data_IF_007380993379
#
_entry.id   IF_007380993379
#
_cell.length_a   1.000
_cell.length_b   1.000
_cell.length_c   1.000
_cell.angle_alpha   90.00
_cell.angle_beta   90.00
_cell.angle_gamma   90.00
#
_symmetry.space_group_name_H-M   'P 1'
#
loop_
_entity.id
_entity.type
_entity.pdbx_description
1 polymer ?
#
# COMPACT_ATOMS: atom_id res chain seq x y z
N UNK A 1 9.07 -38.21 15.06
CA UNK A 1 9.82 -36.50 14.70
C UNK A 1 9.07 -35.74 14.34
N UNK A 2 8.11 -35.93 13.66
CA UNK A 2 6.90 -34.60 13.35
C UNK A 2 6.04 -33.96 14.07
N UNK A 3 5.68 -34.98 15.24
CA UNK A 3 4.86 -34.48 16.66
C UNK A 3 5.44 -33.80 17.60
N UNK A 4 6.92 -33.15 17.55
CA UNK A 4 7.76 -32.24 18.24
C UNK A 4 7.88 -31.04 17.95
N UNK A 5 7.12 -30.55 16.48
CA UNK A 5 6.49 -28.90 16.17
C UNK A 5 5.84 -28.39 16.36
N UNK A 6 5.52 -27.65 16.89
CA UNK A 6 4.67 -26.38 17.44
C UNK A 6 4.99 -24.98 16.66
N UNK A 7 4.47 -24.55 15.48
CA UNK A 7 4.22 -23.39 15.27
C UNK A 7 3.25 -22.45 15.99
N UNK A 8 4.06 -21.31 16.42
CA UNK A 8 3.59 -19.96 16.81
C UNK A 8 3.25 -18.92 15.99
N UNK A 9 1.59 -18.76 15.49
CA UNK A 9 1.79 -17.11 14.85
C UNK A 9 2.34 -16.35 15.83
N UNK A 10 2.72 -15.19 14.90
CA UNK A 10 2.78 -13.73 15.59
C UNK A 10 1.99 -13.21 15.96
N UNK A 11 1.61 -13.21 17.18
CA UNK A 11 0.97 -11.83 17.72
C UNK A 11 0.56 -10.47 16.83
N UNK A 12 -0.37 -9.96 17.20
CA UNK A 12 -0.52 -8.71 16.53
C UNK A 12 -1.22 -8.12 17.55
N UNK A 13 -1.01 -6.41 17.87
CA UNK A 13 -1.57 -5.33 18.69
C UNK A 13 -2.90 -5.01 18.06
N UNK A 14 -3.64 -4.91 18.62
CA UNK A 14 -4.88 -4.35 17.80
C UNK A 14 -5.27 -3.13 17.98
N UNK A 15 -4.82 -2.69 19.73
CA UNK A 15 -5.34 -1.18 19.65
C UNK A 15 -4.01 -0.32 19.16
N UNK A 16 -3.38 -0.82 18.63
CA UNK A 16 -2.07 0.54 17.65
C UNK A 16 -3.10 0.34 16.26
N UNK A 17 -3.40 -0.89 15.74
CA UNK A 17 -3.98 -0.71 14.73
C UNK A 17 -5.28 -1.28 14.23
N UNK A 18 -6.35 -0.18 15.19
CA UNK A 18 -7.82 -0.08 14.66
C UNK A 18 -8.41 1.01 14.19
N UNK A 19 -8.54 0.91 12.86
CA UNK A 19 -9.41 2.00 12.40
C UNK A 19 -10.73 2.52 13.11
N UNK A 20 -11.28 2.05 13.83
CA UNK A 20 -12.22 2.35 14.46
C UNK A 20 -11.57 3.47 15.36
N UNK A 21 -10.63 3.64 15.78
CA UNK A 21 -9.91 4.53 16.76
C UNK A 21 -8.47 5.43 16.40
N UNK A 22 -8.71 4.74 15.20
CA UNK A 22 -7.23 5.66 14.92
C UNK A 22 -7.34 7.33 14.50
N UNK A 23 -7.08 7.96 14.70
CA UNK A 23 -7.25 9.80 15.12
C UNK A 23 -6.28 9.66 13.70
N UNK A 24 -5.38 8.97 13.08
CA UNK A 24 -4.42 9.30 12.35
C UNK A 24 -5.51 9.74 10.65
N UNK A 25 -5.95 8.92 10.69
CA UNK A 25 -7.10 8.46 9.63
C UNK A 25 -8.10 10.16 9.20
N UNK A 26 -8.28 10.57 8.30
CA UNK A 26 -9.51 11.36 8.08
C UNK A 26 -11.04 11.04 8.07
N UNK A 27 -11.45 9.98 8.03
CA UNK A 27 -12.19 9.19 9.11
C UNK A 27 -12.26 7.59 9.63
N UNK A 28 -12.73 7.42 11.09
CA UNK A 28 -12.76 6.39 11.09
C UNK A 28 -13.45 5.31 10.33
N UNK A 29 -12.88 4.00 10.75
CA UNK A 29 -14.31 3.17 10.06
C UNK A 29 -13.96 1.92 11.07
N UNK A 30 -15.27 1.32 10.67
CA UNK A 30 -14.98 -0.09 11.59
C UNK A 30 -15.43 -1.52 10.36
N UNK A 31 -15.01 -2.79 10.60
CA UNK A 31 -15.63 -3.95 9.51
C UNK A 31 -17.15 -4.07 9.40
N UNK A 32 -18.01 -2.92 10.58
CA UNK A 32 -19.13 -3.07 9.89
C UNK A 32 -19.84 -1.44 9.01
N UNK A 33 -19.09 -0.83 9.13
CA UNK A 33 -19.10 0.20 8.11
C UNK A 33 -17.97 1.15 7.71
N UNK A 34 -17.99 0.52 6.42
CA UNK A 34 -16.56 0.97 5.44
C UNK A 34 -16.66 2.64 5.02
N UNK A 35 -17.92 3.60 5.10
CA UNK A 35 -18.00 5.03 4.75
C UNK A 35 -16.53 5.12 4.72
N UNK A 36 -16.10 5.35 6.31
CA UNK A 36 -15.12 6.04 6.43
C UNK A 36 -13.85 5.70 5.54
N UNK A 37 -13.44 4.30 4.98
CA UNK A 37 -12.84 3.96 4.35
C UNK A 37 -12.41 4.42 2.89
N UNK A 38 -13.87 4.74 2.59
CA UNK A 38 -13.87 5.96 1.17
C UNK A 38 -13.35 7.23 0.96
N UNK A 39 -13.82 7.49 2.64
CA UNK A 39 -13.20 8.99 2.57
C UNK A 39 -11.67 8.66 2.74
N UNK A 40 -11.12 8.30 3.27
CA UNK A 40 -9.79 8.01 3.59
C UNK A 40 -9.09 7.77 2.01
N UNK A 41 -9.46 7.05 1.20
CA UNK A 41 -9.07 6.62 0.09
C UNK A 41 -8.88 8.15 -0.79
N UNK A 42 -10.15 8.70 -0.90
CA UNK A 42 -10.03 10.03 -1.67
C UNK A 42 -9.16 11.12 -0.96
N UNK A 43 -8.97 11.26 0.65
CA UNK A 43 -8.24 12.06 0.75
C UNK A 43 -6.66 11.58 0.85
N UNK A 44 -6.30 9.99 0.33
CA UNK A 44 -4.68 9.92 -0.07
C UNK A 44 -4.66 10.26 -1.28
N UNK A 45 -5.85 10.03 -2.37
CA UNK A 45 -5.72 10.52 -3.44
C UNK A 45 -5.28 11.49 -4.34
N UNK A 46 -6.18 12.83 -3.50
CA UNK A 46 -5.62 14.32 -3.21
C UNK A 46 -4.57 14.30 -2.92
N UNK A 47 -4.32 13.78 -1.50
CA UNK A 47 -2.61 14.32 -1.01
C UNK A 47 -1.46 13.91 -2.01
N UNK A 48 -1.75 12.61 -2.58
CA UNK A 48 -0.83 12.55 -3.71
C UNK A 48 -1.05 12.71 -5.32
N UNK A 49 -1.69 13.74 -5.60
CA UNK A 49 -1.91 14.07 -6.47
C UNK A 49 -2.72 13.13 -7.59
N UNK A 50 -3.62 12.09 -7.07
CA UNK A 50 -3.65 11.07 -8.03
C UNK A 50 -5.55 11.83 -8.36
N UNK A 51 -6.05 11.10 -9.62
CA UNK A 51 -7.18 11.45 -9.50
C UNK A 51 -8.54 10.64 -9.06
N UNK A 52 -9.17 11.43 -8.49
CA UNK A 52 -10.71 11.27 -7.56
C UNK A 52 -11.46 10.24 -8.12
N UNK A 53 -11.30 9.05 -8.32
CA UNK A 53 -11.67 8.23 -9.20
C UNK A 53 -12.44 6.67 -7.91
N UNK A 54 -13.62 6.67 -7.58
CA UNK A 54 -14.37 5.74 -6.19
C UNK A 54 -14.06 4.52 -6.98
N UNK A 55 -14.06 4.24 -8.13
CA UNK A 55 -13.96 3.23 -9.38
C UNK A 55 -12.78 2.64 -9.66
N UNK A 56 -11.71 3.34 -9.43
CA UNK A 56 -10.10 3.09 -9.85
C UNK A 56 -9.98 2.10 -8.42
N UNK A 57 -9.10 1.14 -8.69
CA UNK A 57 -8.11 0.49 -8.03
C UNK A 57 -7.35 1.24 -7.27
N UNK A 58 -6.82 1.43 -5.99
CA UNK A 58 -5.58 1.81 -5.16
C UNK A 58 -4.73 0.63 -4.55
N UNK A 59 -3.38 0.81 -5.11
CA UNK A 59 -2.39 -0.33 -4.20
C UNK A 59 -1.64 0.45 -4.13
N UNK A 60 -1.25 0.09 -2.01
CA UNK A 60 -0.46 0.58 -1.60
C UNK A 60 0.87 -0.28 -1.41
N UNK A 61 2.35 -0.03 -1.59
CA UNK A 61 3.30 -0.94 -1.42
C UNK A 61 3.98 -0.29 -0.32
N UNK A 62 4.03 -0.76 1.17
CA UNK A 62 4.94 -0.10 1.74
C UNK A 62 6.08 -0.82 2.33
N UNK A 63 7.33 -0.50 1.86
CA UNK A 63 9.04 -1.13 2.28
C UNK A 63 9.59 -0.65 2.95
N UNK A 64 10.37 -1.35 3.81
CA UNK A 64 11.69 -1.23 4.82
C UNK A 64 13.25 -1.05 3.83
N UNK A 65 12.88 -2.40 2.64
CA UNK A 65 13.87 -2.30 1.39
C UNK A 65 13.45 -3.34 0.87
N UNK A 66 14.10 -3.00 -0.60
CA UNK A 66 13.56 -3.60 -1.84
C UNK A 66 14.93 -3.96 -2.58
N UNK A 67 14.82 -5.62 -2.88
CA UNK A 67 15.69 -6.12 -3.57
C UNK A 67 15.70 -6.03 -5.18
N UNK A 68 16.40 -6.23 -6.11
CA UNK A 68 16.31 -5.99 -7.41
C UNK A 68 15.54 -6.72 -8.02
N UNK A 69 15.41 -8.30 -7.52
CA UNK A 69 14.53 -9.07 -7.91
C UNK A 69 13.10 -8.58 -7.86
N UNK A 70 12.83 -8.38 -6.62
CA UNK A 70 11.52 -7.45 -6.38
C UNK A 70 10.86 -6.88 -7.32
N UNK A 71 11.96 -5.62 -7.70
CA UNK A 71 12.06 -4.47 -7.90
C UNK A 71 11.47 -4.87 -9.96
N UNK A 72 12.27 -5.95 -9.80
CA UNK A 72 11.97 -6.12 -11.59
C UNK A 72 10.63 -7.06 -11.53
N UNK A 73 9.88 -7.83 -10.83
CA UNK A 73 8.77 -8.29 -10.61
C UNK A 73 7.58 -6.69 -10.56
N UNK A 74 7.57 -5.64 -9.37
CA UNK A 74 6.94 -4.93 -9.60
C UNK A 74 7.19 -3.98 -10.87
N UNK A 75 7.80 -4.36 -11.61
CA UNK A 75 8.05 -3.32 -12.81
C UNK A 75 7.39 -4.20 -13.57
N UNK A 76 7.20 -5.23 -14.14
CA UNK A 76 6.24 -6.13 -14.45
C UNK A 76 4.87 -5.90 -14.42
N UNK A 77 4.64 -5.87 -13.01
CA UNK A 77 3.09 -5.61 -12.34
C UNK A 77 2.65 -4.01 -12.83
N UNK A 78 3.66 -3.45 -12.23
CA UNK A 78 3.25 -2.05 -13.24
C UNK A 78 2.85 -1.60 -14.63
N UNK A 79 3.44 -2.41 -15.50
CA UNK A 79 3.20 -2.17 -16.88
C UNK A 79 1.82 -2.73 -17.43
N UNK A 80 1.40 -3.80 -16.48
CA UNK A 80 0.46 -4.40 -16.86
C UNK A 80 -1.10 -3.83 -16.08
N UNK A 81 -0.49 -3.00 -15.25
CA UNK A 81 -2.06 -2.49 -14.80
C UNK A 81 -2.20 -1.01 -14.64
N UNK A 82 -1.23 0.07 -15.45
CA UNK A 82 -1.44 1.18 -15.96
C UNK A 82 -2.40 1.30 -16.74
N UNK A 83 -2.39 0.35 -17.70
CA UNK A 83 -2.78 -0.01 -18.88
C UNK A 83 -4.69 -0.01 -18.28
N UNK A 84 -4.47 -0.31 -17.60
CA UNK A 84 -7.16 -0.74 -16.71
C UNK A 84 -6.75 0.60 -15.81
N UNK A 85 -5.98 1.50 -15.38
CA UNK A 85 -6.35 2.66 -14.95
C UNK A 85 -6.30 2.39 -13.47
N UNK A 86 -5.61 1.15 -12.57
CA UNK A 86 -4.75 1.26 -11.49
C UNK A 86 -4.19 2.34 -10.88
N UNK A 87 -4.03 2.36 -9.98
CA UNK A 87 -3.25 3.40 -8.81
C UNK A 87 -2.53 2.75 -8.25
N UNK A 88 -0.86 3.37 -7.82
CA UNK A 88 0.01 2.78 -6.87
C UNK A 88 0.40 4.30 -5.97
N UNK A 89 0.15 3.75 -4.91
CA UNK A 89 1.38 4.53 -4.23
C UNK A 89 2.21 3.61 -2.81
N UNK A 90 3.71 4.01 -3.44
CA UNK A 90 4.48 3.58 -2.95
C UNK A 90 5.16 4.35 -1.25
N UNK A 91 5.74 3.42 -0.62
CA UNK A 91 6.06 3.76 0.71
C UNK A 91 7.38 3.36 1.06
N UNK A 92 8.46 3.70 1.33
CA UNK A 92 9.54 3.32 2.30
C UNK A 92 10.94 4.14 1.57
N UNK A 93 11.68 3.79 2.52
CA UNK A 93 13.10 4.38 2.24
C UNK A 93 14.32 3.17 2.08
N UNK A 94 14.58 3.68 0.77
CA UNK A 94 15.60 2.54 0.29
C UNK A 94 16.62 3.00 -0.47
N UNK A 95 17.95 2.64 0.21
CA UNK A 95 19.53 3.24 -0.20
C UNK A 95 19.89 2.89 -1.83
N UNK A 96 18.92 1.98 -2.46
CA UNK A 96 18.97 1.47 -3.49
C UNK A 96 18.91 2.70 -4.55
N UNK A 97 19.97 3.73 -5.49
CA UNK A 97 19.42 4.38 -6.62
C UNK A 97 18.49 3.67 -7.37
N UNK A 98 18.63 2.73 -7.90
CA UNK A 98 17.48 2.60 -9.21
C UNK A 98 16.13 2.87 -8.59
N UNK A 99 15.33 2.49 -7.58
CA UNK A 99 14.25 2.73 -7.36
C UNK A 99 13.91 3.97 -7.12
N UNK A 100 14.94 5.21 -6.71
CA UNK A 100 14.46 6.76 -6.94
C UNK A 100 13.96 7.14 -8.67
N UNK A 101 15.11 6.67 -9.78
CA UNK A 101 15.17 6.54 -10.69
C UNK A 101 13.71 5.71 -11.22
N UNK A 102 12.92 4.61 -10.32
CA UNK A 102 12.05 4.14 -10.97
C UNK A 102 10.43 4.80 -10.58
N UNK A 103 10.87 5.45 -9.62
CA UNK A 103 9.47 6.09 -8.49
C UNK A 103 9.35 7.47 -9.25
N UNK A 104 10.29 8.26 -9.83
CA UNK A 104 10.51 9.20 -10.61
C UNK A 104 10.14 9.23 -12.06
N UNK A 105 10.46 8.21 -12.72
CA UNK A 105 9.79 7.45 -13.66
C UNK A 105 8.16 7.55 -13.89
N UNK A 106 7.53 7.34 -12.54
CA UNK A 106 6.57 6.96 -12.34
C UNK A 106 5.37 7.95 -11.96
N UNK A 107 6.30 9.07 -12.04
CA UNK A 107 5.61 10.48 -11.51
C UNK A 107 5.36 11.39 -12.65
N UNK A 108 6.19 11.19 -14.10
CA UNK A 108 6.07 11.83 -15.34
C UNK A 108 5.14 11.52 -16.10
N UNK A 109 4.09 10.63 -15.97
CA UNK A 109 3.08 9.63 -16.14
C UNK A 109 1.96 10.59 -15.92
#
# INVERSE_FOLDING_TARGET
>A
HKDKLVVAPYGFESSTWDPSMDKLLPETYSASDLKGKAVCKVSLQQLMGLSENASSILVGYIFSEISDAVLENLMGVLRIASLDGVQFVFMGASKLPSINSVLDSLHEE
#
